data_IF_021836567370
#
_entry.id   IF_021836567370
#
_cell.length_a   1.000
_cell.length_b   1.000
_cell.length_c   1.000
_cell.angle_alpha   90.00
_cell.angle_beta   90.00
_cell.angle_gamma   90.00
#
_symmetry.space_group_name_H-M   'P 1'
#
loop_
_entity.id
_entity.type
_entity.pdbx_description
1 polymer ?
#
# COMPACT_ATOMS: atom_id res chain seq x y z
N UNK A 1 7.83 22.57 3.36
CA UNK A 1 8.24 22.00 1.97
C UNK A 1 7.28 20.70 2.10
N UNK A 2 6.50 19.70 2.06
CA UNK A 2 6.37 18.85 1.96
C UNK A 2 7.47 18.05 1.17
N UNK A 3 8.42 17.08 1.23
CA UNK A 3 9.67 16.53 0.92
C UNK A 3 8.89 15.85 -0.88
N UNK A 4 10.03 15.23 -1.42
CA UNK A 4 9.16 14.59 -2.66
C UNK A 4 8.47 13.40 -2.74
N UNK A 5 7.56 13.45 -3.42
CA UNK A 5 6.72 12.43 -3.04
C UNK A 5 7.40 10.93 -3.14
N UNK A 6 7.42 9.83 -2.35
CA UNK A 6 8.04 8.55 -3.00
C UNK A 6 7.80 7.26 -3.55
N UNK A 7 8.03 7.18 -4.60
CA UNK A 7 7.44 5.97 -5.20
C UNK A 7 7.17 4.77 -4.60
N UNK A 8 7.00 3.70 -5.53
CA UNK A 8 6.23 2.21 -5.02
C UNK A 8 7.50 1.59 -4.23
N UNK A 9 7.23 1.25 -3.05
CA UNK A 9 8.55 0.39 -2.09
C UNK A 9 9.47 1.48 -1.57
N UNK A 10 9.57 2.46 -1.48
CA UNK A 10 10.17 3.64 -1.10
C UNK A 10 9.71 4.03 0.69
N UNK A 11 10.46 4.40 1.65
CA UNK A 11 10.25 4.36 2.73
C UNK A 11 9.55 5.47 2.95
N UNK A 12 8.70 5.37 3.94
CA UNK A 12 7.65 6.44 4.40
C UNK A 12 7.44 6.94 5.47
N UNK A 13 7.17 7.69 5.91
CA UNK A 13 6.86 8.47 8.17
C UNK A 13 5.57 8.67 7.81
N UNK A 14 5.10 9.21 6.75
CA UNK A 14 3.34 9.77 6.88
C UNK A 14 2.60 8.88 5.55
N UNK A 15 1.67 8.87 5.79
CA UNK A 15 0.26 8.64 4.90
C UNK A 15 0.32 9.50 3.50
N UNK A 16 0.78 10.85 3.99
CA UNK A 16 0.82 11.61 2.54
C UNK A 16 1.86 11.88 1.97
N UNK A 17 3.45 11.27 2.27
CA UNK A 17 4.60 11.49 1.20
C UNK A 17 4.62 10.81 0.42
N UNK A 18 3.77 9.85 0.22
CA UNK A 18 3.83 8.76 -1.00
C UNK A 18 3.68 9.56 -2.36
N UNK A 19 3.60 9.11 -3.50
CA UNK A 19 2.73 9.24 -4.93
C UNK A 19 1.69 8.92 -5.01
N UNK A 20 0.88 9.66 -5.39
CA UNK A 20 -0.31 9.45 -5.63
C UNK A 20 -1.04 8.21 -6.13
N UNK A 21 -2.01 7.81 -5.41
CA UNK A 21 -2.21 6.00 -5.64
C UNK A 21 -1.66 5.24 -4.68
N UNK A 22 -0.77 5.36 -4.17
CA UNK A 22 0.31 4.95 -2.92
C UNK A 22 -0.32 5.45 -1.73
N UNK A 23 -0.44 4.50 -0.45
CA UNK A 23 -0.51 4.86 0.64
C UNK A 23 1.21 3.99 1.78
N UNK A 24 1.39 4.83 2.62
CA UNK A 24 2.68 4.36 3.44
C UNK A 24 1.53 3.22 4.96
N UNK A 25 2.21 2.31 4.52
CA UNK A 25 2.36 0.89 5.41
C UNK A 25 2.85 0.66 6.05
N UNK A 26 2.94 -0.62 7.25
CA UNK A 26 4.15 -1.65 7.64
C UNK A 26 4.58 -1.76 6.69
N UNK A 27 6.24 -2.37 7.08
CA UNK A 27 7.21 -2.60 5.51
C UNK A 27 6.76 -4.30 5.43
N UNK A 28 6.28 -4.92 6.25
CA UNK A 28 6.30 -6.23 6.52
C UNK A 28 5.17 -6.69 5.44
N UNK A 29 4.43 -5.87 4.94
CA UNK A 29 3.44 -5.78 3.59
C UNK A 29 3.96 -6.32 1.95
N UNK A 30 5.58 -6.42 1.99
CA UNK A 30 5.98 -6.81 1.14
C UNK A 30 7.46 -7.16 1.32
N UNK A 31 7.98 -7.88 0.84
CA UNK A 31 9.34 -8.48 0.61
C UNK A 31 10.74 -7.00 0.43
N UNK A 32 10.15 -6.08 -1.08
CA UNK A 32 10.45 -5.29 -1.17
C UNK A 32 11.08 -4.33 -0.32
N UNK A 33 10.17 -3.72 0.66
CA UNK A 33 10.36 -2.57 1.54
C UNK A 33 11.61 -3.04 2.04
N UNK A 34 12.65 -1.99 2.61
CA UNK A 34 12.90 -1.67 3.61
C UNK A 34 12.36 -2.00 5.13
N UNK A 35 12.89 -3.41 5.63
CA UNK A 35 12.33 -4.12 6.81
C UNK A 35 12.39 -2.99 8.10
N UNK A 36 13.87 -2.20 8.05
CA UNK A 36 14.64 -1.78 9.33
C UNK A 36 13.29 -0.34 9.35
N UNK A 37 12.67 0.46 7.93
CA UNK A 37 12.20 1.51 7.82
C UNK A 37 10.81 1.80 8.46
N UNK A 38 10.47 3.14 8.79
CA UNK A 38 9.29 3.07 9.57
C UNK A 38 8.11 2.89 8.92
N UNK A 39 7.88 2.85 7.59
CA UNK A 39 6.68 2.38 6.81
C UNK A 39 7.26 1.79 4.93
N UNK A 40 6.37 1.80 4.32
CA UNK A 40 6.67 1.47 2.82
C UNK A 40 5.56 2.04 2.62
N UNK A 41 5.86 2.47 0.85
CA UNK A 41 4.55 3.22 0.03
C UNK A 41 4.32 2.02 -0.97
N UNK A 42 2.65 1.65 -0.55
CA UNK A 42 2.20 0.60 -1.20
C UNK A 42 1.05 1.01 -1.98
N UNK A 43 0.64 0.43 -3.54
CA UNK A 43 -0.22 0.51 -3.78
C UNK A 43 -1.87 0.68 -3.25
N UNK A 44 -2.72 1.61 -3.43
CA UNK A 44 -4.07 1.01 -3.85
C UNK A 44 -4.06 -0.11 -5.16
N UNK A 45 -5.45 -0.52 -4.56
CA UNK A 45 -6.11 -1.50 -5.65
C UNK A 45 -7.13 -1.87 -5.74
N UNK A 46 -7.86 -1.99 -6.32
CA UNK A 46 -9.39 -2.58 -6.51
C UNK A 46 -9.80 -4.28 -6.48
N UNK A 47 -10.61 -4.36 -5.33
CA UNK A 47 -11.12 -5.60 -5.01
C UNK A 47 -11.57 -6.18 -6.16
N UNK A 48 -12.55 -5.77 -6.68
CA UNK A 48 -13.17 -5.97 -8.26
C UNK A 48 -12.20 -6.29 -9.37
N UNK A 49 -10.96 -5.91 -9.53
CA UNK A 49 -10.33 -6.48 -10.35
C UNK A 49 -9.39 -7.00 -10.41
N UNK A 50 -8.49 -7.61 -11.54
CA UNK A 50 -7.63 -8.55 -11.24
C UNK A 50 -6.13 -8.16 -10.49
N UNK A 51 -5.92 -8.87 -10.08
CA UNK A 51 -4.18 -8.79 -9.03
C UNK A 51 -3.37 -8.09 -10.16
N UNK A 52 -2.88 -6.83 -9.42
CA UNK A 52 -1.89 -6.18 -10.05
C UNK A 52 -0.59 -5.61 -9.51
N UNK A 53 -0.65 -6.31 -7.98
CA UNK A 53 0.12 -6.29 -7.15
C UNK A 53 1.81 -6.11 -7.70
N UNK A 54 2.43 -5.20 -7.67
CA UNK A 54 3.88 -5.24 -7.98
C UNK A 54 4.95 -6.10 -6.87
N UNK A 55 4.68 -6.76 -6.23
CA UNK A 55 5.53 -6.73 -4.96
C UNK A 55 5.47 -8.67 -4.97
N UNK A 56 6.56 -9.26 -4.71
CA UNK A 56 6.48 -10.77 -4.60
C UNK A 56 5.36 -11.61 -3.52
N UNK A 57 4.44 -12.17 -4.13
CA UNK A 57 3.40 -12.77 -3.55
C UNK A 57 1.99 -12.06 -2.66
N UNK A 58 2.25 -10.53 -3.17
CA UNK A 58 1.08 -10.32 -2.73
C UNK A 58 -0.16 -9.99 -3.49
N UNK A 59 -1.15 -9.81 -2.84
CA UNK A 59 -2.84 -9.69 -3.27
C UNK A 59 -3.59 -8.32 -3.16
N UNK A 60 -4.54 -8.09 -3.84
CA UNK A 60 -5.18 -7.13 -3.38
C UNK A 60 -5.90 -7.45 -2.02
N UNK A 61 -5.38 -6.68 -1.58
CA UNK A 61 -6.02 -6.86 0.22
C UNK A 61 -7.31 -5.80 1.02
N UNK A 62 -8.83 -6.32 1.23
CA UNK A 62 -8.93 -5.47 1.62
C UNK A 62 -8.72 -4.58 2.94
N UNK A 63 -8.54 -2.67 2.24
CA UNK A 63 -8.07 -2.14 3.50
C UNK A 63 -9.06 -1.49 4.52
N UNK A 64 -10.01 -1.61 4.43
CA UNK A 64 -10.98 -1.21 5.53
C UNK A 64 -11.61 -2.42 6.25
N UNK A 65 -11.44 -2.90 7.11
CA UNK A 65 -12.09 -4.19 7.86
C UNK A 65 -13.34 -3.70 8.23
N UNK A 66 -14.34 -2.57 8.10
CA UNK A 66 -15.63 -2.32 7.60
C UNK A 66 -15.73 -1.25 6.68
N UNK A 67 -15.61 -1.50 5.67
CA UNK A 67 -15.88 -0.64 4.20
C UNK A 67 -17.23 0.01 4.41
N UNK A 68 -17.30 1.58 4.42
CA UNK A 68 -18.91 1.94 3.94
C UNK A 68 -19.39 1.43 2.44
N UNK A 69 -20.42 1.38 1.61
CA UNK A 69 -20.95 1.43 0.69
C UNK A 69 -19.87 2.06 -0.52
N UNK A 70 -19.56 3.15 -0.46
CA UNK A 70 -18.69 3.93 -1.14
C UNK A 70 -17.11 3.37 -1.24
N UNK A 71 -16.71 2.93 -0.18
CA UNK A 71 -15.38 2.54 -0.13
C UNK A 71 -15.54 0.71 -0.27
N UNK A 72 -16.24 0.18 -0.56
CA UNK A 72 -15.85 -1.28 -0.63
C UNK A 72 -15.19 -2.40 -1.41
N UNK A 73 -14.62 -1.42 -2.72
CA UNK A 73 -13.43 -2.32 -3.36
C UNK A 73 -12.42 -1.63 -3.09
N UNK A 74 -12.44 -0.90 -1.90
CA UNK A 74 -10.70 -0.13 -2.03
C UNK A 74 -10.25 -1.08 -1.10
N UNK A 75 -8.87 -1.48 -2.05
CA UNK A 75 -7.67 -2.41 -1.37
C UNK A 75 -6.58 -2.13 -1.39
N UNK A 76 -5.60 -2.73 -0.84
CA UNK A 76 -4.27 -2.17 -0.73
C UNK A 76 -3.48 -3.73 -0.95
N UNK A 77 -2.53 -3.09 -1.82
CA UNK A 77 -1.41 -4.52 -2.16
C UNK A 77 -0.84 -4.93 -0.53
N UNK A 78 -1.18 -6.34 -0.32
CA UNK A 78 -0.29 -6.35 0.86
C UNK A 78 0.06 -8.17 0.74
N UNK A 79 1.01 -8.47 1.45
CA UNK A 79 1.05 -10.01 1.79
C UNK A 79 0.09 -10.18 2.94
N UNK A 80 -0.56 -11.45 2.63
CA UNK A 80 -1.26 -12.13 3.80
C UNK A 80 -0.58 -12.50 4.99
N UNK A 81 -1.12 -11.63 5.92
CA UNK A 81 -0.19 -11.79 7.10
C UNK A 81 -0.98 -12.82 8.25
#
# INVERSE_FOLDING_TARGET
MLGPRRPVFDACEFLNVCDPGLLCLLPAVAVECDQDAPGCCMPYCDLGEPNTCPGAGQECLPLLEEPTPKYGNLGACSVWQ
#
